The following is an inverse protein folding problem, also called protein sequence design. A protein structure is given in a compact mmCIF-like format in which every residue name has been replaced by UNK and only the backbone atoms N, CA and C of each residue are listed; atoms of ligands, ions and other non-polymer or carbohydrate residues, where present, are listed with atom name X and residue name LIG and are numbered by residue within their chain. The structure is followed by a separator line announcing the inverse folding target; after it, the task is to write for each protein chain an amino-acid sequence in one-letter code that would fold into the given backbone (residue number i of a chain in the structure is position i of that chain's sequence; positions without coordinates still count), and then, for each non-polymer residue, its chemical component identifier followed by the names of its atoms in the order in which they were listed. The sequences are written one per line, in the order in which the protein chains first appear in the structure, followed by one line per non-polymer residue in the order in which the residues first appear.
data_IF_108042294392
#
_entry.id   IF_108042294392
#
_cell.length_a   1.000
_cell.length_b   1.000
_cell.length_c   1.000
_cell.angle_alpha   90.00
_cell.angle_beta   90.00
_cell.angle_gamma   90.00
#
_symmetry.space_group_name_H-M   'P 1'
#
loop_
_entity.id
_entity.type
_entity.pdbx_description
1 polymer ?
#
# COMPACT_ATOMS: atom_id res chain seq x y z
N UNK A 1 6.84 10.23 6.36
CA UNK A 1 4.93 10.01 7.28
C UNK A 1 5.05 11.54 7.70
N UNK A 2 3.31 11.79 7.18
CA UNK A 2 2.87 12.85 7.95
C UNK A 2 2.35 12.89 9.48
N UNK A 3 2.28 11.67 9.59
CA UNK A 3 1.61 11.67 10.82
C UNK A 3 2.54 11.04 12.05
N UNK A 4 2.19 11.13 13.56
CA UNK A 4 2.57 10.04 14.42
C UNK A 4 2.90 8.86 14.17
N UNK A 5 1.42 8.19 13.80
CA UNK A 5 1.13 7.00 13.52
C UNK A 5 1.97 6.39 12.30
N UNK A 6 2.05 7.39 10.94
CA UNK A 6 2.76 6.91 9.71
C UNK A 6 4.50 6.76 10.46
N UNK A 7 5.07 7.64 11.31
CA UNK A 7 6.10 7.56 11.81
C UNK A 7 6.51 5.98 12.79
N UNK A 8 5.71 5.73 13.37
CA UNK A 8 5.41 4.63 14.14
C UNK A 8 5.75 3.35 13.29
N UNK A 9 4.90 2.87 12.34
CA UNK A 9 4.99 2.18 10.97
C UNK A 9 6.07 2.26 10.63
N UNK A 10 6.93 3.81 10.07
CA UNK A 10 8.28 3.74 9.46
C UNK A 10 8.80 2.87 10.35
N UNK A 11 9.04 3.51 11.37
CA UNK A 11 10.18 2.99 12.73
C UNK A 11 10.14 1.37 12.40
N UNK A 12 8.99 0.81 12.80
CA UNK A 12 8.41 -0.61 12.33
C UNK A 12 9.36 -1.10 11.23
N UNK A 13 8.96 -0.80 10.79
CA UNK A 13 9.40 -1.39 9.20
C UNK A 13 11.25 -1.45 9.07
N UNK A 14 11.59 -0.16 9.17
CA UNK A 14 13.26 -0.20 9.40
C UNK A 14 13.98 -0.84 10.59
N UNK A 15 13.32 -1.15 11.86
CA UNK A 15 13.80 -2.35 12.51
C UNK A 15 13.80 -3.47 12.50
N UNK A 16 12.27 -3.97 11.97
CA UNK A 16 12.36 -5.44 11.49
C UNK A 16 12.98 -5.63 10.39
N UNK A 17 13.74 -4.84 9.52
CA UNK A 17 14.56 -4.96 8.24
C UNK A 17 16.18 -5.22 8.61
N UNK A 18 16.21 -3.97 9.84
CA UNK A 18 17.31 -4.04 10.53
C UNK A 18 18.19 -5.18 11.33
N UNK A 19 17.00 -5.53 11.86
CA UNK A 19 16.96 -7.31 12.98
C UNK A 19 17.67 -7.79 12.13
N UNK A 20 17.66 -8.41 10.93
CA UNK A 20 18.41 -8.98 9.73
C UNK A 20 19.96 -9.28 9.91
N UNK A 21 20.41 -8.38 10.35
CA UNK A 21 21.77 -7.85 10.16
C UNK A 21 22.22 -8.60 11.75
N UNK A 22 21.46 -8.86 12.44
CA UNK A 22 21.65 -8.96 13.44
C UNK A 22 21.19 -10.35 14.62
N UNK A 23 21.45 -11.28 12.74
CA UNK A 23 20.79 -12.48 13.11
C UNK A 23 22.35 -13.43 12.07
N UNK A 24 22.95 -14.66 12.92
CA UNK A 24 24.06 -14.93 12.38
C UNK A 24 22.99 -16.19 11.61
N UNK A 25 22.84 -16.46 10.11
CA UNK A 25 22.05 -17.06 9.28
C UNK A 25 22.75 -18.79 9.13
N UNK A 26 24.26 -18.74 10.00
CA UNK A 26 24.85 -20.27 9.73
C UNK A 26 24.37 -20.29 11.02
N UNK A 27 23.69 -19.84 12.39
CA UNK A 27 23.00 -20.27 13.59
C UNK A 27 21.40 -20.59 13.40
N UNK A 28 20.62 -19.68 12.99
CA UNK A 28 19.28 -19.00 12.79
C UNK A 28 18.95 -19.22 11.41
N UNK A 29 17.75 -19.97 11.00
CA UNK A 29 17.31 -20.09 9.85
C UNK A 29 16.01 -18.51 9.46
N UNK A 30 16.07 -17.64 10.71
CA UNK A 30 14.82 -16.85 10.96
C UNK A 30 15.14 -16.07 9.98
N UNK A 31 14.37 -15.16 9.31
CA UNK A 31 14.17 -14.26 7.81
C UNK A 31 12.89 -13.30 8.58
N UNK A 32 13.63 -11.82 8.18
CA UNK A 32 12.86 -10.22 8.40
C UNK A 32 12.49 -10.02 7.13
N UNK A 33 11.34 -9.93 7.09
CA UNK A 33 10.87 -8.89 5.93
C UNK A 33 9.95 -8.06 5.87
N UNK A 34 9.68 -6.88 5.22
CA UNK A 34 8.66 -6.20 5.56
C UNK A 34 7.32 -6.12 4.78
N UNK A 35 6.16 -6.38 4.91
CA UNK A 35 5.58 -5.71 3.95
C UNK A 35 4.73 -4.46 4.16
N UNK A 36 4.42 -3.95 2.67
CA UNK A 36 3.92 -2.33 2.47
C UNK A 36 2.64 -2.53 2.16
N UNK A 37 1.41 -2.45 1.88
CA UNK A 37 0.47 -2.62 1.03
C UNK A 37 -0.48 -1.28 2.27
N UNK A 38 -1.58 -1.13 1.12
CA UNK A 38 -2.56 -0.05 1.23
C UNK A 38 -3.70 -0.69 2.19
N UNK A 39 -5.01 0.19 2.02
CA UNK A 39 -6.03 0.02 2.65
C UNK A 39 -6.77 -1.63 2.39
N UNK A 40 -6.95 -2.24 3.43
CA UNK A 40 -7.80 -3.41 3.22
C UNK A 40 -9.45 -2.99 3.20
N UNK A 41 -9.83 -2.86 1.49
CA UNK A 41 -11.26 -3.45 1.80
C UNK A 41 -11.82 -3.84 2.48
N UNK A 42 -13.66 -3.05 3.80
CA UNK A 42 -14.37 -3.25 4.36
C UNK A 42 -13.75 -3.23 5.65
N UNK A 43 -12.26 -3.43 6.23
CA UNK A 43 -11.41 -3.56 7.32
C UNK A 43 -12.57 -2.54 8.06
N UNK A 44 -12.41 -3.33 9.57
CA UNK A 44 -13.10 -1.89 10.93
C UNK A 44 -12.31 -0.49 10.77
N UNK A 45 -13.13 0.18 11.04
CA UNK A 45 -12.66 1.35 10.59
C UNK A 45 -12.47 2.40 9.51
N UNK A 46 -12.29 1.69 8.54
CA UNK A 46 -12.20 2.14 7.31
C UNK A 46 -13.45 3.16 6.36
N UNK A 47 -13.12 3.77 5.77
CA UNK A 47 -14.04 4.86 4.82
C UNK A 47 -15.11 3.91 4.49
N UNK A 48 -15.26 2.77 4.39
CA UNK A 48 -16.53 1.57 3.34
C UNK A 48 -17.40 1.59 4.17
N UNK A 49 -16.96 0.70 5.66
CA UNK A 49 -18.29 0.68 6.27
C UNK A 49 -18.89 2.24 6.88
N UNK A 50 -18.45 2.98 6.83
CA UNK A 50 -18.68 4.23 7.20
C UNK A 50 -19.51 4.78 6.54
N UNK A 51 -19.16 4.76 5.22
CA UNK A 51 -20.27 5.57 4.18
C UNK A 51 -21.45 4.25 4.49
N UNK A 52 -21.44 3.42 4.69
CA UNK A 52 -22.77 2.09 4.47
C UNK A 52 -23.27 2.20 5.57
N UNK A 53 -22.64 2.67 7.01
CA UNK A 53 -23.50 3.24 7.93
C UNK A 53 -24.10 4.83 7.95
N UNK A 54 -23.45 5.96 7.36
CA UNK A 54 -24.38 6.75 6.66
C UNK A 54 -25.69 6.75 6.08
N UNK A 55 -25.50 5.95 4.80
CA UNK A 55 -26.42 5.49 4.21
C UNK A 55 -27.57 4.88 4.57
N UNK A 56 -27.18 3.63 5.73
CA UNK A 56 -28.82 2.76 6.38
C UNK A 56 -28.94 4.14 7.19
N UNK A 57 -27.85 5.25 7.87
CA UNK A 57 -28.97 6.16 8.79
C UNK A 57 -29.41 7.29 7.87
N UNK A 58 -29.61 7.18 6.87
CA UNK A 58 -30.19 8.31 6.20
C UNK A 58 -29.09 9.76 6.06
N UNK A 59 -27.65 9.58 6.58
CA UNK A 59 -27.15 10.80 6.87
C UNK A 59 -26.21 11.06 5.86
N UNK A 60 -25.55 12.30 5.77
CA UNK A 60 -25.00 12.40 5.11
C UNK A 60 -23.79 12.24 5.17
N UNK A 61 -23.02 11.61 3.78
CA UNK A 61 -21.47 10.80 3.67
C UNK A 61 -20.45 12.25 3.76
N UNK A 62 -19.33 11.77 5.11
CA UNK A 62 -18.63 13.01 4.98
C UNK A 62 -17.37 13.04 4.12
N UNK A 63 -17.22 13.55 2.88
CA UNK A 63 -16.03 13.61 2.81
C UNK A 63 -14.89 14.62 2.69
N UNK A 64 -13.80 14.25 2.54
CA UNK A 64 -12.56 14.93 3.71
C UNK A 64 -12.21 15.42 2.08
N UNK A 65 -11.81 14.99 1.22
CA UNK A 65 -11.46 16.04 -0.23
C UNK A 65 -12.11 15.33 -1.45
N UNK A 66 -12.70 15.72 -2.40
CA UNK A 66 -13.21 14.81 -3.38
C UNK A 66 -11.91 14.01 -4.03
N UNK A 67 -10.78 14.91 -4.12
CA UNK A 67 -9.99 14.76 -5.19
C UNK A 67 -8.69 13.49 -4.43
N UNK A 68 -9.38 13.03 -3.38
CA UNK A 68 -8.68 12.13 -2.15
C UNK A 68 -8.26 10.70 -3.10
N UNK A 69 -7.27 9.83 -2.99
CA UNK A 69 -7.28 8.65 -3.81
C UNK A 69 -6.85 8.08 -2.62
N UNK A 70 -6.82 6.54 -2.59
CA UNK A 70 -6.71 5.29 -1.52
C UNK A 70 -6.25 4.41 -2.89
N UNK A 71 -4.58 3.46 -2.27
CA UNK A 71 -4.74 1.93 -2.57
C UNK A 71 -5.87 1.28 -1.85
N UNK A 72 -6.50 -0.02 -2.60
CA UNK A 72 -7.19 -0.77 -2.10
C UNK A 72 -7.13 -2.32 -2.29
N UNK A 73 -7.00 -3.03 -1.07
CA UNK A 73 -6.54 -4.88 -1.84
C UNK A 73 -7.69 -4.90 -0.57
N UNK A 74 -8.58 -6.80 -1.05
CA UNK A 74 -9.30 -7.25 -0.63
C UNK A 74 -8.25 -8.01 0.16
N UNK A 75 -9.51 -9.15 1.55
CA UNK A 75 -8.75 -9.57 2.53
C UNK A 75 -7.96 -10.82 2.09
N UNK A 76 -8.10 -11.52 0.60
CA UNK A 76 -7.68 -12.29 0.63
C UNK A 76 -6.56 -12.17 -0.32
N UNK A 77 -6.51 -11.27 -1.00
CA UNK A 77 -5.61 -10.34 -1.69
C UNK A 77 -4.44 -10.27 -0.60
N UNK A 78 -4.89 -9.67 0.69
CA UNK A 78 -3.56 -9.52 1.61
C UNK A 78 -2.92 -10.50 1.92
N UNK A 79 -4.20 -11.54 2.13
CA UNK A 79 -3.67 -13.16 2.87
C UNK A 79 -2.12 -13.54 2.08
N UNK A 80 -2.73 -13.71 0.94
CA UNK A 80 -2.45 -14.06 -0.35
C UNK A 80 -0.83 -13.87 -0.60
N UNK A 81 -0.86 -12.19 -0.62
CA UNK A 81 0.58 -11.30 -0.30
C UNK A 81 1.33 -11.52 0.27
N UNK A 82 1.00 -11.71 1.81
CA UNK A 82 1.45 -11.85 3.56
C UNK A 82 2.09 -13.46 3.02
N UNK A 83 1.48 -14.31 2.45
CA UNK A 83 1.91 -15.86 2.42
C UNK A 83 3.08 -15.79 1.53
N UNK A 84 2.42 -15.78 0.49
CA UNK A 84 3.82 -15.45 -0.59
C UNK A 84 4.85 -14.84 -0.56
N UNK A 85 4.63 -13.66 -0.12
CA UNK A 85 5.94 -13.05 0.31
C UNK A 85 6.59 -13.69 1.10
N UNK A 86 6.30 -14.41 2.66
CA UNK A 86 7.01 -15.52 3.46
C UNK A 86 7.64 -16.36 2.73
N UNK A 87 7.28 -17.19 1.47
CA UNK A 87 7.95 -18.01 1.28
C UNK A 87 9.12 -17.54 0.11
N UNK A 88 8.52 -16.07 -0.73
CA UNK A 88 9.86 -15.76 -1.79
C UNK A 88 10.83 -15.02 -0.97
N UNK A 89 10.36 -14.49 0.50
CA UNK A 89 11.57 -13.41 1.33
C UNK A 89 12.67 -13.86 1.58
N UNK A 90 13.84 -13.56 1.28
CA UNK A 90 15.68 -14.17 1.87
C UNK A 90 16.30 -13.30 2.89
N UNK A 91 15.63 -12.05 3.21
CA UNK A 91 15.28 -11.32 4.61
C UNK A 91 16.02 -10.33 4.28
N UNK A 92 15.44 -9.11 4.96
CA UNK A 92 15.82 -7.35 4.99
C UNK A 92 14.79 -6.75 3.30
N UNK A 93 14.43 -7.65 2.74
CA UNK A 93 13.55 -6.84 1.67
C UNK A 93 12.02 -6.40 2.45
N UNK A 94 12.04 -5.29 1.82
CA UNK A 94 10.82 -4.77 1.71
C UNK A 94 10.04 -5.03 0.83
N UNK A 95 8.36 -6.02 1.19
CA UNK A 95 7.65 -6.56 -0.26
C UNK A 95 6.34 -5.19 -0.75
N UNK A 96 6.71 -4.80 -2.06
CA UNK A 96 4.99 -3.68 -1.96
C UNK A 96 4.44 -4.49 -2.91
N UNK A 97 2.97 -4.58 -2.84
CA UNK A 97 2.04 -5.49 -4.27
C UNK A 97 1.76 -4.04 -5.31
N UNK A 98 1.52 -4.07 -6.29
CA UNK A 98 1.04 -3.82 -7.21
C UNK A 98 -0.53 -3.53 -7.26
N UNK A 99 -0.79 -2.06 -6.76
CA UNK A 99 -2.18 -2.14 -6.21
C UNK A 99 -3.07 -1.57 -7.07
N UNK A 100 -4.02 -1.68 -6.96
CA UNK A 100 -4.66 -0.78 -7.72
C UNK A 100 -5.78 0.43 -6.58
N UNK A 101 -6.00 1.69 -7.02
CA UNK A 101 -6.49 3.05 -6.72
C UNK A 101 -8.13 2.76 -6.73
N UNK A 102 -8.58 3.58 -5.90
CA UNK A 102 -9.80 4.12 -5.98
C UNK A 102 -9.67 5.67 -5.33
N UNK A 103 -10.69 6.69 -6.06
CA UNK A 103 -10.88 7.77 -5.48
C UNK A 103 -12.06 7.56 -4.48
N UNK A 104 -12.25 8.27 -3.58
CA UNK A 104 -13.52 8.64 -2.37
C UNK A 104 -14.57 8.97 -3.00
N UNK A 105 -14.95 9.95 -4.57
CA UNK A 105 -15.98 9.67 -4.92
C UNK A 105 -16.04 8.71 -5.94
N UNK A 106 -15.47 7.96 -6.34
CA UNK A 106 -15.97 6.97 -6.95
C UNK A 106 -16.59 5.44 -5.95
N UNK A 107 -15.67 5.63 -4.89
CA UNK A 107 -16.71 4.82 -3.92
C UNK A 107 -18.27 5.14 -3.54
N UNK A 108 -18.14 6.15 -3.10
CA UNK A 108 -19.69 7.10 -3.09
C UNK A 108 -20.35 6.55 -4.44
N UNK A 109 -19.94 6.88 -5.37
CA UNK A 109 -20.92 6.82 -6.64
C UNK A 109 -21.47 5.41 -6.89
N UNK A 110 -20.56 4.35 -6.80
CA UNK A 110 -20.57 3.03 -6.44
C UNK A 110 -21.65 2.35 -5.77
N UNK A 111 -21.54 3.19 -4.28
CA UNK A 111 -22.43 2.85 -3.44
C UNK A 111 -23.76 3.29 -3.73
N UNK A 112 -23.86 4.66 -4.70
CA UNK A 112 -25.50 5.11 -4.57
C UNK A 112 -25.91 4.00 -5.43
N UNK A 113 -25.08 4.01 -6.30
CA UNK A 113 -25.49 2.58 -7.86
C UNK A 113 -26.07 1.23 -6.95
N UNK A 114 -25.41 0.83 -6.19
CA UNK A 114 -26.10 -0.71 -5.40
C UNK A 114 -26.95 -0.31 -4.60
N UNK A 115 -26.92 0.63 -3.95
CA UNK A 115 -28.07 1.04 -3.10
C UNK A 115 -29.47 1.56 -3.58
N UNK A 116 -29.25 2.02 -5.07
CA UNK A 116 -30.06 2.51 -6.07
C UNK A 116 -31.24 3.83 -5.00
N UNK A 117 -29.82 4.58 -4.30
CA UNK A 117 -30.42 5.65 -4.17
C UNK A 117 -29.64 6.68 -4.52
N UNK A 118 -30.66 7.77 -5.18
CA UNK A 118 -30.10 9.10 -5.48
C UNK A 118 -29.99 10.44 -4.68
N UNK A 119 -30.86 9.84 -3.43
CA UNK A 119 -30.68 11.50 -2.56
C UNK A 119 -29.05 10.89 -1.51
N UNK A 120 -28.21 10.38 -1.96
CA UNK A 120 -27.28 9.94 -1.03
C UNK A 120 -26.34 11.69 -1.04
N UNK A 121 -26.56 12.43 -0.07
CA UNK A 121 -25.79 14.24 -0.17
C UNK A 121 -23.93 13.41 0.52
N UNK A 122 -23.45 14.34 0.33
CA UNK A 122 -22.27 14.79 0.96
C UNK A 122 -22.09 15.77 1.79
N UNK A 123 -20.98 15.84 2.40
CA UNK A 123 -20.50 16.69 3.23
C UNK A 123 -19.65 17.44 2.63
N UNK A 124 -18.83 17.89 2.37
CA UNK A 124 -17.12 18.48 2.42
C UNK A 124 -16.53 19.10 3.83
N UNK A 125 -15.93 17.70 4.68
CA UNK A 125 -15.71 18.41 5.84
C UNK A 125 -14.26 18.50 6.37
N UNK A 126 -13.45 18.79 5.19
CA UNK A 126 -11.86 19.37 4.61
C UNK A 126 -11.02 18.79 5.06
N UNK A 127 -9.85 18.63 5.16
CA UNK A 127 -8.31 17.21 4.74
C UNK A 127 -8.03 17.70 6.73
N UNK A 128 -8.17 16.60 7.53
CA UNK A 128 -7.29 16.61 8.59
C UNK A 128 -5.94 16.18 8.82
N UNK A 129 -5.38 16.92 9.78
CA UNK A 129 -4.10 17.40 10.66
C UNK A 129 -3.44 16.16 10.18
N UNK A 130 -2.43 16.15 9.44
CA UNK A 130 -1.64 14.60 9.15
C UNK A 130 -2.08 13.53 8.29
N UNK A 131 -3.33 13.95 7.41
CA UNK A 131 -4.00 13.26 6.44
C UNK A 131 -3.41 13.61 5.27
N UNK A 132 -3.45 12.57 4.03
CA UNK A 132 -2.48 13.02 2.77
C UNK A 132 -3.76 12.64 1.87
N UNK A 133 -3.70 13.53 1.04
CA UNK A 133 -4.79 13.94 0.26
C UNK A 133 -4.98 11.99 -1.28
N UNK A 134 -3.08 11.83 -1.20
CA UNK A 134 -2.59 10.50 -2.16
C UNK A 134 -1.87 10.06 -0.96
N UNK A 135 -1.92 8.46 -1.26
CA UNK A 135 -0.98 7.73 -0.50
C UNK A 135 0.09 7.63 -1.47
N UNK A 136 1.37 6.85 -1.24
CA UNK A 136 2.81 6.94 -1.60
C UNK A 136 3.07 5.16 -1.25
N UNK A 137 3.11 4.57 -1.80
CA UNK A 137 3.93 3.01 -1.77
C UNK A 137 5.20 3.03 -1.61
N UNK A 138 5.77 3.35 -2.97
CA UNK A 138 7.36 4.16 -3.00
C UNK A 138 7.77 5.61 -2.75
N UNK A 139 8.46 5.72 -2.48
CA UNK A 139 9.14 7.35 -2.77
C UNK A 139 9.88 7.65 -3.48
N UNK A 140 10.49 8.80 -3.99
CA UNK A 140 11.48 8.86 -4.50
C UNK A 140 12.76 7.98 -4.63
N UNK A 141 13.54 8.22 -2.71
CA UNK A 141 14.38 7.99 -2.83
C UNK A 141 14.32 6.52 -2.90
N UNK A 142 13.09 5.54 -2.63
CA UNK A 142 13.07 3.94 -2.91
C UNK A 142 13.76 3.64 -4.16
N UNK A 143 12.53 4.23 -5.42
CA UNK A 143 12.96 4.10 -6.55
C UNK A 143 14.25 3.56 -7.50
N UNK A 144 15.52 3.71 -6.87
CA UNK A 144 17.00 3.72 -7.51
C UNK A 144 17.25 2.51 -6.76
N UNK A 145 16.31 2.26 -5.60
CA UNK A 145 16.64 0.36 -4.88
C UNK A 145 15.52 0.01 -5.11
N UNK A 146 14.70 -0.32 -6.26
CA UNK A 146 13.23 -1.16 -6.15
C UNK A 146 13.62 -1.81 -7.67
N UNK A 147 12.91 -2.96 -7.47
CA UNK A 147 13.10 -3.66 -8.47
C UNK A 147 11.41 -4.30 -9.00
N UNK A 148 11.37 -4.23 -9.45
CA UNK A 148 10.17 -4.51 -10.45
C UNK A 148 9.68 -6.22 -10.76
N UNK A 149 8.85 -7.15 -9.72
CA UNK A 149 8.80 -8.28 -10.04
C UNK A 149 8.02 -9.10 -10.13
N UNK A 150 7.18 -9.25 -11.13
CA UNK A 150 5.71 -10.47 -11.58
C UNK A 150 4.68 -8.74 -10.69
N UNK A 151 3.66 -9.78 -9.95
CA UNK A 151 2.52 -8.75 -9.11
C UNK A 151 3.14 -7.67 -7.72
N UNK A 152 4.56 -7.72 -7.85
CA UNK A 152 5.07 -6.54 -6.52
C UNK A 152 6.54 -5.83 -7.12
N UNK A 153 6.10 -4.88 -6.05
CA UNK A 153 8.11 -4.55 -6.14
C UNK A 153 8.66 -4.87 -4.76
N UNK A 154 9.88 -5.43 -5.05
CA UNK A 154 10.92 -5.28 -4.21
C UNK A 154 12.29 -4.34 -4.11
N UNK A 155 11.91 -3.87 -2.53
CA UNK A 155 12.49 -2.48 -1.99
C UNK A 155 14.08 -3.99 -1.35
N UNK A 156 15.12 -3.09 -1.56
CA UNK A 156 16.25 -3.38 -1.02
C UNK A 156 16.89 -2.40 -0.26
N UNK A 157 17.40 -2.84 1.06
CA UNK A 157 17.65 -2.04 1.98
C UNK A 157 19.10 -1.70 2.44
N UNK A 158 19.87 -2.81 1.97
CA UNK A 158 21.37 -2.41 1.83
C UNK A 158 21.79 -3.55 0.80
N UNK A 159 22.80 -2.77 0.35
CA UNK A 159 23.60 -3.70 -0.64
C UNK A 159 23.55 -4.60 -0.36
N UNK A 160 22.90 -5.72 0.02
CA UNK A 160 23.10 -7.08 0.41
C UNK A 160 23.50 -7.86 -0.77
N UNK A 161 22.60 -7.44 -1.82
CA UNK A 161 22.50 -8.01 -3.26
C UNK A 161 23.05 -7.14 -4.63
N UNK A 162 23.97 -7.73 -4.87
CA UNK A 162 24.59 -7.30 -6.09
C UNK A 162 23.62 -8.13 -7.03
N UNK A 163 23.45 -7.12 -8.43
CA UNK A 163 23.08 -7.19 -9.52
C UNK A 163 22.42 -8.84 -9.73
N UNK A 164 23.05 -9.35 -9.48
CA UNK A 164 23.81 -10.80 -10.43
C UNK A 164 22.89 -11.81 -8.87
N UNK A 165 23.04 -11.15 -7.56
CA UNK A 165 22.48 -12.41 -6.36
C UNK A 165 20.98 -12.27 -6.58
N UNK A 166 20.29 -10.59 -7.02
CA UNK A 166 18.97 -10.68 -7.05
C UNK A 166 18.44 -11.41 -8.12
N UNK A 167 18.82 -11.06 -9.70
CA UNK A 167 18.26 -12.18 -10.24
C UNK A 167 18.50 -13.41 -9.97
N UNK A 168 19.17 -14.40 -9.26
CA UNK A 168 19.33 -15.65 -8.99
C UNK A 168 18.22 -15.60 -7.45
N UNK A 169 18.05 -14.89 -6.67
CA UNK A 169 17.15 -14.83 -6.05
C UNK A 169 15.35 -15.07 -6.62
N UNK A 170 15.31 -13.84 -7.47
CA UNK A 170 14.26 -13.77 -8.06
C UNK A 170 14.00 -13.27 -9.93
N UNK A 171 14.01 -14.70 -10.62
CA UNK A 171 14.32 -14.71 -11.90
C UNK A 171 13.24 -14.48 -12.30
N UNK A 172 13.91 -13.23 -13.60
CA UNK A 172 13.12 -12.23 -14.30
C UNK A 172 12.70 -11.06 -13.57
N UNK A 173 13.52 -10.97 -12.38
CA UNK A 173 13.29 -9.61 -12.16
C UNK A 173 14.03 -8.14 -12.89
N UNK A 174 13.60 -7.13 -12.90
CA UNK A 174 13.56 -5.86 -13.28
C UNK A 174 13.97 -4.68 -12.44
N UNK A 175 15.18 -4.03 -12.63
CA UNK A 175 15.08 -2.34 -12.00
C UNK A 175 14.62 -1.68 -12.64
N UNK A 176 13.36 -1.10 -11.57
CA UNK A 176 12.47 -0.30 -11.79
C UNK A 176 13.26 0.83 -12.42
N UNK A 177 12.38 1.83 -13.27
CA UNK A 177 12.65 2.94 -14.30
C UNK A 177 13.15 4.00 -13.37
N UNK A 178 14.62 4.14 -13.70
CA UNK A 178 14.62 5.91 -12.69
C UNK A 178 14.36 7.01 -12.85
N UNK A 179 13.56 7.06 -14.19
CA UNK A 179 13.10 8.49 -14.19
C UNK A 179 11.20 8.24 -13.30
N UNK A 180 10.63 7.36 -12.96
CA UNK A 180 9.72 7.14 -12.10
C UNK A 180 10.02 8.14 -10.84
N UNK A 181 9.27 9.12 -10.15
CA UNK A 181 9.71 9.88 -8.96
C UNK A 181 9.43 9.36 -7.94
N UNK A 182 7.88 8.36 -8.02
CA UNK A 182 6.67 7.75 -6.84
C UNK A 182 6.03 6.99 -7.38
N UNK A 183 5.64 5.42 -6.65
CA UNK A 183 4.03 5.45 -7.42
C UNK A 183 3.25 5.65 -6.05
N UNK A 184 1.99 6.65 -6.71
CA UNK A 184 0.70 7.38 -5.80
C UNK A 184 -0.22 6.78 -6.44
N UNK A 185 -1.45 6.50 -5.00
CA UNK A 185 -2.21 6.28 -5.33
C UNK A 185 -3.31 7.30 -6.32
N UNK A 186 -2.74 8.30 -6.70
CA UNK A 186 -3.35 9.35 -7.77
C UNK A 186 -2.89 8.49 -9.12
N UNK A 187 -1.66 8.02 -9.54
CA UNK A 187 -1.21 7.38 -10.56
C UNK A 187 -1.54 6.26 -10.71
N UNK A 188 -2.04 5.42 -9.73
CA UNK A 188 -2.78 3.96 -9.74
C UNK A 188 -3.68 3.69 -10.38
N UNK A 189 -5.07 5.56 -9.78
CA UNK A 189 -6.54 5.49 -9.75
C UNK A 189 -6.33 5.84 -11.21
N UNK A 190 -5.71 6.65 -11.96
CA UNK A 190 -5.74 7.08 -13.08
C UNK A 190 -5.53 6.07 -14.16
N UNK A 191 -4.74 4.60 -14.07
CA UNK A 191 -4.60 3.59 -14.40
C UNK A 191 -5.40 2.41 -14.19
N UNK A 192 -6.65 2.69 -12.84
CA UNK A 192 -7.70 1.68 -12.78
C UNK A 192 -9.23 2.27 -13.27
N UNK A 193 -9.18 3.06 -13.72
CA UNK A 193 -10.06 3.78 -14.71
C UNK A 193 -10.62 2.95 -16.30
N UNK A 194 -11.41 1.75 -16.55
CA UNK A 194 -11.42 1.19 -17.77
C UNK A 194 -11.83 1.95 -19.17
#
# INVERSE_FOLDING_TARGET
PANTYGATKLLMERLFVAAQNYINLNKNKTRFIALRYGNVFGSSGSVFPKFLEKIKNNEKIPITDPQMTRFTLTMDEALDFILSSTELGHGSEIFVPKLKAYSIMDLKNSLKEIFKENNIEEEIIGVREGEKLHELLLNTDEIPRTWDYKDRYIIEQFNLFTDSNIEKNYPGVKKLNSNLKSISSEDAEKLSIP
#
